data_IF_981584208706
#
_entry.id   IF_981584208706
#
_cell.length_a   1.000
_cell.length_b   1.000
_cell.length_c   1.000
_cell.angle_alpha   90.00
_cell.angle_beta   90.00
_cell.angle_gamma   90.00
#
_symmetry.space_group_name_H-M   'P 1'
#
loop_
_entity.id
_entity.type
_entity.pdbx_description
1 polymer ?
#
# COMPACT_ATOMS: atom_id res chain seq x y z
N UNK A 1 -8.89 -32.25 8.24
CA UNK A 1 -7.99 -31.78 9.93
C UNK A 1 -8.04 -30.50 9.09
N UNK A 2 -8.75 -29.04 10.00
CA UNK A 2 -8.26 -28.14 10.27
C UNK A 2 -6.64 -27.99 10.75
N UNK A 3 -5.78 -27.42 10.14
CA UNK A 3 -4.53 -27.19 10.53
C UNK A 3 -4.55 -25.98 12.15
N UNK A 4 -5.44 -25.82 13.13
CA UNK A 4 -5.56 -24.88 13.36
C UNK A 4 -4.33 -23.81 14.35
N UNK A 5 -3.07 -25.19 14.37
CA UNK A 5 -1.62 -24.25 14.82
C UNK A 5 -1.51 -23.63 13.62
N UNK A 6 -1.35 -23.95 12.32
CA UNK A 6 -1.40 -22.79 11.02
C UNK A 6 -2.14 -21.30 11.48
N UNK A 7 -3.13 -21.85 11.15
CA UNK A 7 -3.83 -20.57 11.38
C UNK A 7 -3.22 -19.65 12.32
N UNK A 8 -2.95 -20.69 13.55
CA UNK A 8 -2.75 -19.32 14.67
C UNK A 8 -1.31 -18.86 14.48
N UNK A 9 -0.55 -19.50 13.88
CA UNK A 9 1.05 -19.29 13.68
C UNK A 9 0.91 -17.97 12.80
N UNK A 10 -0.21 -17.98 11.49
CA UNK A 10 -0.53 -16.98 10.69
C UNK A 10 -1.12 -15.57 11.21
N UNK A 11 -2.05 -15.51 11.98
CA UNK A 11 -2.54 -14.61 13.14
C UNK A 11 -1.17 -14.25 13.69
N UNK A 12 -0.92 -14.66 14.49
CA UNK A 12 0.45 -14.08 15.13
C UNK A 12 1.91 -13.29 14.08
N UNK A 13 1.73 -13.38 13.59
CA UNK A 13 2.73 -13.64 12.08
C UNK A 13 2.14 -11.71 11.86
N UNK A 14 0.30 -11.73 11.64
CA UNK A 14 0.24 -10.34 11.23
C UNK A 14 -0.58 -9.42 12.28
N UNK A 15 -0.24 -10.05 13.69
CA UNK A 15 -0.50 -9.40 14.79
C UNK A 15 1.27 -8.24 14.56
N UNK A 16 2.11 -9.23 14.84
CA UNK A 16 3.68 -8.39 14.56
C UNK A 16 3.69 -7.47 13.46
N UNK A 17 3.22 -8.11 12.28
CA UNK A 17 3.12 -6.87 10.98
C UNK A 17 2.57 -5.72 11.42
N UNK A 18 1.27 -5.60 11.93
CA UNK A 18 0.36 -4.74 12.31
C UNK A 18 0.78 -3.65 13.34
N UNK A 19 1.53 -4.60 14.25
CA UNK A 19 2.32 -3.84 15.30
C UNK A 19 3.41 -2.63 14.56
N UNK A 20 4.19 -3.66 13.65
CA UNK A 20 5.61 -2.92 13.15
C UNK A 20 4.65 -1.41 12.30
N UNK A 21 3.39 -2.00 11.53
CA UNK A 21 3.08 -0.78 10.77
C UNK A 21 2.71 0.09 11.75
N UNK A 22 2.24 0.59 12.63
CA UNK A 22 1.31 0.84 14.10
C UNK A 22 2.91 1.60 14.65
N UNK A 23 3.78 1.25 14.71
CA UNK A 23 4.98 1.82 15.04
C UNK A 23 5.44 2.84 14.15
N UNK A 24 6.16 1.98 12.46
CA UNK A 24 6.30 3.17 11.58
C UNK A 24 5.76 4.54 11.15
N UNK A 25 4.58 4.08 11.45
CA UNK A 25 3.54 5.37 11.72
C UNK A 25 3.41 6.15 12.59
N UNK A 26 4.42 5.66 13.47
CA UNK A 26 3.92 6.58 14.95
C UNK A 26 2.76 6.66 15.52
N UNK A 27 1.81 5.84 15.47
CA UNK A 27 0.31 5.45 15.50
C UNK A 27 0.09 6.78 16.93
N UNK A 28 1.24 6.46 18.11
CA UNK A 28 0.61 7.17 19.34
C UNK A 28 1.11 8.87 19.19
N UNK A 29 2.24 9.53 18.59
CA UNK A 29 2.21 10.22 18.04
C UNK A 29 0.73 11.33 17.28
N UNK A 30 0.57 10.49 16.33
CA UNK A 30 -0.75 10.76 15.43
C UNK A 30 -1.76 10.85 16.26
N UNK A 31 -2.05 9.99 17.17
CA UNK A 31 -3.26 10.22 17.75
C UNK A 31 -3.13 11.69 18.75
N UNK A 32 -2.28 11.94 19.03
CA UNK A 32 -1.84 13.15 20.50
C UNK A 32 -1.93 14.19 19.07
N UNK A 33 -1.30 14.19 18.16
CA UNK A 33 -1.30 15.08 17.21
C UNK A 33 -2.72 15.34 16.69
N UNK A 34 -3.73 14.32 16.44
CA UNK A 34 -4.84 14.69 16.23
C UNK A 34 -6.04 15.54 17.27
N UNK A 35 -5.43 15.10 18.90
CA UNK A 35 -6.22 15.66 19.44
C UNK A 35 -6.01 16.72 20.07
N UNK A 36 -4.68 17.33 19.40
CA UNK A 36 -4.50 18.55 19.40
C UNK A 36 -5.12 19.90 18.63
N UNK A 37 -4.97 18.84 17.20
CA UNK A 37 -5.63 19.76 16.16
C UNK A 37 -7.17 19.79 16.17
N UNK A 38 -7.90 18.95 17.27
CA UNK A 38 -9.36 18.85 17.24
C UNK A 38 -9.90 19.78 18.04
N UNK A 39 -8.78 19.87 18.79
CA UNK A 39 -9.06 21.08 20.05
C UNK A 39 -9.12 22.56 19.57
N UNK A 40 -8.04 22.76 18.73
CA UNK A 40 -7.94 23.96 18.11
C UNK A 40 -9.20 24.47 17.03
N UNK A 41 -9.39 23.41 16.35
CA UNK A 41 -10.77 23.54 16.01
C UNK A 41 -12.33 24.05 16.60
N UNK A 42 -11.44 23.89 17.98
CA UNK A 42 -13.31 23.97 18.82
C UNK A 42 -12.62 25.76 18.92
N UNK A 43 -11.85 26.85 18.55
CA UNK A 43 -11.67 27.80 19.12
C UNK A 43 -12.39 28.74 17.92
N UNK A 44 -12.63 29.84 18.63
CA UNK A 44 -13.85 30.69 17.53
C UNK A 44 -12.90 31.34 16.61
N UNK A 45 -11.72 31.59 17.43
CA UNK A 45 -10.40 32.25 16.26
C UNK A 45 -10.16 31.25 15.25
N UNK A 46 -10.06 30.52 15.26
CA UNK A 46 -9.65 28.98 14.35
C UNK A 46 -10.38 29.69 12.77
N UNK A 47 -11.37 29.86 12.89
CA UNK A 47 -12.53 30.39 11.89
C UNK A 47 -12.34 31.20 11.36
N UNK A 48 -11.86 32.69 11.84
CA UNK A 48 -11.58 33.57 10.74
C UNK A 48 -10.54 33.32 10.07
N UNK A 49 -9.79 32.41 9.63
CA UNK A 49 -8.66 32.67 8.73
C UNK A 49 -8.76 31.10 8.03
N UNK A 50 -9.39 31.41 7.30
CA UNK A 50 -10.61 30.35 6.57
C UNK A 50 -9.21 29.73 5.60
N UNK A 51 -8.06 30.31 5.02
CA UNK A 51 -7.04 29.27 4.66
C UNK A 51 -6.06 27.83 5.57
N UNK A 52 -6.37 28.58 6.38
CA UNK A 52 -5.04 27.61 7.83
C UNK A 52 -6.18 26.86 7.96
N UNK A 53 -7.70 26.99 8.48
CA UNK A 53 -8.48 26.62 8.81
C UNK A 53 -8.84 25.51 7.93
N UNK A 54 -8.84 25.57 6.59
CA UNK A 54 -8.82 24.25 5.32
C UNK A 54 -7.52 23.54 5.41
N UNK A 55 -6.56 23.97 5.87
CA UNK A 55 -5.30 22.89 5.60
C UNK A 55 -5.10 22.17 6.97
N UNK A 56 -5.68 22.58 8.29
CA UNK A 56 -5.99 22.02 9.19
C UNK A 56 -6.95 21.01 9.17
N UNK A 57 -7.82 21.50 8.59
CA UNK A 57 -9.16 20.70 8.37
C UNK A 57 -8.70 18.96 7.21
N UNK A 58 -7.64 19.76 6.63
CA UNK A 58 -7.27 18.14 5.43
C UNK A 58 -6.44 17.36 6.50
N UNK A 59 -5.38 17.68 7.16
CA UNK A 59 -4.44 17.21 7.90
C UNK A 59 -5.51 16.45 9.15
N UNK A 60 -6.82 16.66 9.30
CA UNK A 60 -7.24 15.96 11.03
C UNK A 60 -7.75 14.89 9.62
N UNK A 61 -8.40 15.34 8.59
CA UNK A 61 -9.24 13.69 7.70
C UNK A 61 -8.13 13.02 7.09
N UNK A 62 -6.74 13.75 6.81
CA UNK A 62 -5.37 12.48 6.41
C UNK A 62 -5.14 11.71 7.97
N UNK A 63 -5.22 12.26 9.19
CA UNK A 63 -4.79 11.82 9.95
C UNK A 63 -5.49 11.02 10.52
N UNK A 64 -7.02 10.89 10.72
CA UNK A 64 -7.96 9.93 11.14
C UNK A 64 -8.37 9.14 10.31
N UNK A 65 -7.81 9.12 8.64
CA UNK A 65 -7.66 7.81 7.54
C UNK A 65 -6.94 6.58 7.96
N UNK A 66 -5.49 7.41 7.83
CA UNK A 66 -4.11 6.94 8.82
C UNK A 66 -4.69 5.95 9.76
N UNK A 67 -4.83 6.64 10.86
CA UNK A 67 -5.31 5.99 12.12
C UNK A 67 -6.45 5.08 12.16
N UNK A 68 -7.85 5.14 11.17
CA UNK A 68 -8.66 4.51 11.22
C UNK A 68 -8.69 3.33 10.17
N UNK A 69 -7.51 3.22 9.24
CA UNK A 69 -7.02 1.81 8.44
C UNK A 69 -6.44 0.97 9.41
N UNK A 70 -5.27 1.68 10.07
CA UNK A 70 -4.51 0.86 11.29
C UNK A 70 -5.83 0.30 12.15
N UNK A 71 -5.96 0.80 12.92
CA UNK A 71 -6.64 0.78 14.12
C UNK A 71 -8.11 -0.12 13.49
N UNK A 72 -8.91 -0.13 12.18
CA UNK A 72 -9.16 -1.29 12.12
C UNK A 72 -8.65 -2.71 11.73
N UNK A 73 -7.97 -2.62 11.19
CA UNK A 73 -6.62 -3.72 10.73
C UNK A 73 -6.57 -4.21 11.74
N UNK A 74 -5.98 -3.58 13.30
CA UNK A 74 -5.46 -4.18 14.84
C UNK A 74 -6.67 -4.70 15.23
N UNK A 75 -7.93 -4.14 15.42
CA UNK A 75 -9.19 -4.72 15.66
C UNK A 75 -9.91 -5.91 15.37
N UNK A 76 -9.41 -6.00 13.58
CA UNK A 76 -9.71 -7.03 12.47
C UNK A 76 -9.37 -8.48 13.19
N UNK A 77 -7.99 -8.60 13.07
CA UNK A 77 -6.84 -9.15 13.41
C UNK A 77 -7.47 -9.83 15.34
N UNK A 78 -7.61 -9.16 16.01
CA UNK A 78 -7.64 -9.42 17.48
C UNK A 78 -9.35 -10.50 17.60
N UNK A 79 -10.11 -9.79 16.80
CA UNK A 79 -11.41 -10.57 16.86
C UNK A 79 -11.45 -11.65 16.01
N UNK A 80 -10.58 -11.62 15.07
CA UNK A 80 -9.81 -13.56 14.55
C UNK A 80 -9.45 -14.69 15.46
N UNK A 81 -8.22 -13.49 16.47
CA UNK A 81 -7.65 -14.14 17.33
C UNK A 81 -8.45 -14.95 18.26
N UNK A 82 -9.30 -13.96 18.66
CA UNK A 82 -10.71 -14.36 19.66
C UNK A 82 -11.70 -15.49 18.77
N UNK A 83 -11.73 -15.44 18.00
CA UNK A 83 -13.13 -16.97 16.79
C UNK A 83 -12.23 -17.87 16.80
N UNK A 84 -10.90 -17.55 16.88
CA UNK A 84 -9.79 -19.11 16.63
C UNK A 84 -10.01 -19.88 17.95
N UNK A 85 -10.32 -19.34 18.68
CA UNK A 85 -10.22 -20.06 20.58
C UNK A 85 -11.56 -20.93 20.42
N UNK A 86 -13.01 -20.06 20.01
CA UNK A 86 -14.08 -20.26 20.53
C UNK A 86 -13.79 -21.55 19.52
N UNK A 87 -13.72 -21.48 17.95
CA UNK A 87 -13.68 -22.81 17.15
C UNK A 87 -12.95 -23.72 17.48
N UNK A 88 -11.81 -23.55 18.09
CA UNK A 88 -10.97 -24.92 18.72
C UNK A 88 -11.75 -25.52 19.93
N UNK A 89 -12.98 -25.13 20.74
CA UNK A 89 -13.59 -25.66 21.69
C UNK A 89 -14.36 -26.15 21.01
N UNK A 90 -15.19 -25.69 20.72
CA UNK A 90 -16.46 -26.18 19.88
C UNK A 90 -16.41 -27.18 18.41
N UNK A 91 -15.30 -27.03 17.51
CA UNK A 91 -14.70 -27.85 16.82
C UNK A 91 -15.75 -27.71 16.10
N UNK A 92 -16.33 -25.92 15.05
CA UNK A 92 -16.83 -26.05 14.66
C UNK A 92 -16.20 -25.40 12.86
N UNK A 93 -16.64 -26.29 11.85
CA UNK A 93 -16.13 -26.41 10.76
C UNK A 93 -16.53 -25.11 9.43
N UNK A 94 -17.72 -25.19 9.86
CA UNK A 94 -17.92 -24.00 9.40
C UNK A 94 -17.60 -22.67 9.22
N UNK A 95 -17.83 -22.44 10.86
CA UNK A 95 -17.16 -20.76 11.53
C UNK A 95 -15.62 -21.03 11.56
N UNK A 96 -15.04 -22.32 10.97
CA UNK A 96 -13.66 -22.66 10.80
C UNK A 96 -13.07 -21.57 9.64
N UNK A 97 -14.11 -21.73 8.16
CA UNK A 97 -13.88 -21.51 7.22
C UNK A 97 -14.40 -19.91 6.69
N UNK A 98 -15.22 -19.32 7.57
CA UNK A 98 -15.12 -18.16 7.72
C UNK A 98 -14.07 -17.81 8.07
N UNK A 99 -13.46 -17.66 9.54
CA UNK A 99 -12.12 -17.49 9.68
C UNK A 99 -11.26 -17.21 8.98
N UNK A 100 -11.13 -18.62 8.46
CA UNK A 100 -9.87 -18.51 7.10
C UNK A 100 -9.96 -17.36 5.85
N UNK A 101 -11.79 -16.90 5.51
CA UNK A 101 -11.25 -16.03 4.18
C UNK A 101 -11.62 -15.12 5.32
N UNK A 102 -11.91 -14.86 5.99
CA UNK A 102 -11.61 -13.26 6.69
C UNK A 102 -10.22 -13.28 6.97
N UNK A 103 -9.69 -14.22 7.38
CA UNK A 103 -8.12 -14.26 7.58
C UNK A 103 -7.59 -13.48 6.61
N UNK A 104 -7.96 -14.29 5.31
CA UNK A 104 -7.06 -13.80 4.16
C UNK A 104 -7.82 -12.70 3.26
N UNK A 105 -8.90 -12.12 3.30
CA UNK A 105 -9.22 -10.86 3.65
C UNK A 105 -8.79 -9.44 4.03
N UNK A 106 -8.39 -10.00 5.41
CA UNK A 106 -7.19 -8.90 6.83
C UNK A 106 -5.72 -9.34 6.13
N UNK A 107 -4.69 -10.44 5.75
CA UNK A 107 -3.76 -10.39 5.68
C UNK A 107 -3.59 -9.62 3.74
N UNK A 108 -4.62 -9.56 2.96
CA UNK A 108 -4.44 -8.48 1.56
C UNK A 108 -4.62 -6.77 2.42
N UNK A 109 -5.46 -6.63 3.19
CA UNK A 109 -5.51 -5.60 3.53
C UNK A 109 -4.42 -4.90 4.58
N UNK A 110 -3.65 -5.89 5.19
CA UNK A 110 -2.31 -5.55 6.00
C UNK A 110 -1.23 -5.29 4.48
N UNK A 111 -0.93 -5.92 3.69
CA UNK A 111 -0.25 -6.15 3.04
C UNK A 111 -0.63 -4.71 2.08
N UNK A 112 -1.56 -4.19 1.53
CA UNK A 112 -1.85 -2.54 1.44
C UNK A 112 -1.62 -1.62 2.31
N UNK A 113 -1.66 -1.94 3.90
CA UNK A 113 -1.53 -0.57 4.32
C UNK A 113 0.27 -0.77 4.90
N UNK A 114 1.08 -1.86 4.55
CA UNK A 114 2.20 -1.93 4.22
C UNK A 114 2.48 -1.09 3.56
N UNK A 115 2.45 -1.43 2.61
CA UNK A 115 2.71 -0.44 1.42
C UNK A 115 2.28 0.84 1.03
N UNK A 116 1.26 1.43 1.93
CA UNK A 116 1.10 2.57 2.07
C UNK A 116 1.57 3.44 3.07
N UNK A 117 2.30 2.82 4.08
CA UNK A 117 3.41 2.98 5.03
C UNK A 117 5.03 3.17 4.82
N UNK A 118 5.07 2.93 3.86
CA UNK A 118 6.51 2.31 3.20
C UNK A 118 6.33 3.38 1.88
N UNK A 119 5.38 3.68 0.77
CA UNK A 119 5.02 4.85 0.35
C UNK A 119 4.22 6.01 0.85
N UNK A 120 5.58 6.51 0.98
CA UNK A 120 4.63 7.98 2.02
C UNK A 120 5.27 8.97 1.28
N UNK A 121 5.78 9.02 0.44
CA UNK A 121 6.61 10.59 0.09
C UNK A 121 5.50 10.92 -1.49
N UNK A 122 5.68 12.09 -1.32
CA UNK A 122 4.68 13.33 -2.04
C UNK A 122 4.19 12.42 -3.48
N UNK A 123 5.03 11.84 -3.92
CA UNK A 123 4.56 11.62 -5.04
C UNK A 123 4.43 10.06 -5.28
N UNK A 124 4.65 9.12 -4.13
CA UNK A 124 4.47 7.84 -4.44
C UNK A 124 3.11 7.16 -5.23
N UNK A 125 2.07 8.08 -4.57
CA UNK A 125 0.56 8.22 -4.89
C UNK A 125 0.48 7.79 -6.80
N UNK A 126 1.21 8.82 -7.38
CA UNK A 126 1.03 9.29 -8.43
C UNK A 126 1.64 8.15 -9.77
N UNK A 127 0.82 8.24 -10.72
CA UNK A 127 1.25 7.87 -11.90
C UNK A 127 2.72 7.77 -12.79
N UNK A 128 3.44 6.56 -12.93
CA UNK A 128 4.81 7.03 -13.35
C UNK A 128 5.06 6.99 -14.91
N UNK A 129 5.48 8.06 -15.33
CA UNK A 129 6.16 7.90 -16.85
C UNK A 129 7.91 7.53 -16.47
N UNK A 130 7.86 6.31 -17.27
CA UNK A 130 9.37 5.54 -17.62
C UNK A 130 9.80 6.11 -19.13
N UNK A 131 11.22 6.43 -18.91
CA UNK A 131 11.80 6.48 -20.61
C UNK A 131 13.13 5.62 -20.17
N UNK A 132 13.44 4.65 -21.23
CA UNK A 132 14.81 3.61 -21.36
C UNK A 132 14.95 4.09 -22.60
N UNK A 133 16.41 4.38 -22.40
CA UNK A 133 17.33 4.64 -23.47
C UNK A 133 18.87 3.77 -23.15
N UNK A 134 19.64 2.68 -24.29
CA UNK A 134 20.88 2.25 -24.18
C UNK A 134 21.70 3.49 -23.75
N UNK A 135 21.58 4.65 -23.84
CA UNK A 135 23.11 5.42 -23.27
C UNK A 135 23.96 5.84 -24.93
N UNK A 136 24.93 5.80 -24.29
CA UNK A 136 26.30 5.93 -25.91
C UNK A 136 26.35 4.34 -26.47
N UNK A 137 25.75 3.05 -25.51
CA UNK A 137 26.17 2.00 -26.09
C UNK A 137 25.18 1.50 -27.50
N UNK A 138 26.43 0.28 -27.95
CA UNK A 138 25.77 -0.20 -29.14
C UNK A 138 24.39 -0.68 -29.52
N UNK A 139 24.73 -2.02 -30.49
CA UNK A 139 23.57 -2.89 -30.68
C UNK A 139 22.91 -3.63 -29.21
N UNK A 140 24.02 -4.39 -28.65
CA UNK A 140 23.87 -5.01 -27.70
C UNK A 140 23.32 -4.21 -26.46
N UNK A 141 23.41 -3.29 -25.95
CA UNK A 141 23.16 -2.39 -25.52
C UNK A 141 21.78 -1.98 -25.56
N UNK A 142 21.34 -1.90 -26.59
CA UNK A 142 19.58 -1.37 -27.41
C UNK A 142 19.59 -3.02 -27.48
N UNK A 143 18.97 -3.94 -27.49
CA UNK A 143 18.64 -4.99 -26.75
C UNK A 143 18.41 -4.98 -25.56
N UNK A 144 19.45 -5.22 -24.56
CA UNK A 144 19.44 -4.80 -23.21
C UNK A 144 18.20 -3.56 -22.82
N UNK A 145 18.25 -2.74 -23.19
CA UNK A 145 17.16 -1.91 -23.13
C UNK A 145 15.71 -1.89 -23.29
N UNK A 146 15.69 -3.32 -24.67
CA UNK A 146 14.53 -3.89 -24.94
C UNK A 146 13.90 -5.13 -23.54
N UNK A 147 14.67 -5.36 -23.34
CA UNK A 147 14.84 -6.77 -22.59
C UNK A 147 14.09 -6.01 -20.95
N UNK A 148 14.79 -4.78 -20.49
CA UNK A 148 13.94 -4.11 -19.16
C UNK A 148 12.73 -3.89 -19.63
N UNK A 149 12.60 -2.84 -20.85
CA UNK A 149 11.07 -2.60 -21.25
C UNK A 149 9.82 -3.53 -21.09
N UNK A 150 10.71 -5.08 -21.68
CA UNK A 150 9.64 -6.11 -21.32
C UNK A 150 9.95 -6.50 -20.11
N UNK A 151 10.66 -6.78 -19.14
CA UNK A 151 10.83 -6.87 -17.63
C UNK A 151 9.79 -6.12 -17.14
N UNK A 152 9.82 -4.73 -16.98
CA UNK A 152 8.65 -3.61 -16.64
C UNK A 152 7.46 -3.67 -16.64
N UNK A 153 7.13 -4.02 -18.13
CA UNK A 153 5.82 -3.59 -18.47
C UNK A 153 5.35 -5.63 -18.51
N UNK A 154 5.99 -6.36 -18.25
CA UNK A 154 5.46 -7.40 -17.61
C UNK A 154 5.21 -7.44 -16.32
N UNK A 155 5.60 -6.88 -15.21
CA UNK A 155 5.65 -6.79 -14.12
C UNK A 155 4.49 -5.46 -13.49
N UNK A 156 4.35 -4.87 -14.08
CA UNK A 156 2.87 -3.79 -14.04
C UNK A 156 2.13 -4.40 -14.52
N UNK A 157 1.97 -5.26 -15.67
CA UNK A 157 0.65 -6.08 -15.88
C UNK A 157 0.14 -6.93 -14.73
N UNK A 158 1.38 -7.73 -14.32
CA UNK A 158 1.40 -8.80 -13.26
C UNK A 158 0.74 -8.02 -12.08
N UNK A 159 1.30 -7.11 -11.63
CA UNK A 159 0.41 -6.37 -10.35
C UNK A 159 -0.41 -5.27 -10.82
N UNK A 160 -1.05 -5.01 -12.16
CA UNK A 160 -2.36 -4.95 -12.24
C UNK A 160 -2.54 -3.62 -12.71
N UNK A 161 -0.89 -3.11 -12.82
CA UNK A 161 -0.90 -1.48 -13.44
C UNK A 161 -1.04 -1.64 -14.87
N UNK A 162 -1.88 -0.72 -15.33
CA UNK A 162 -1.99 -0.47 -16.50
C UNK A 162 -0.96 0.64 -17.27
N UNK A 163 0.02 -0.01 -18.22
CA UNK A 163 0.56 0.36 -19.19
C UNK A 163 0.29 1.01 -20.32
N UNK A 164 1.05 2.06 -20.64
CA UNK A 164 0.50 3.00 -22.40
C UNK A 164 2.01 3.60 -22.84
N UNK A 165 1.86 2.70 -23.77
CA UNK A 165 2.99 3.50 -24.62
C UNK A 165 3.07 4.90 -25.17
N UNK A 166 3.84 5.70 -24.93
CA UNK A 166 3.47 7.18 -25.48
C UNK A 166 5.01 7.21 -26.39
N UNK A 167 5.72 6.43 -26.69
CA UNK A 167 6.59 6.79 -27.83
C UNK A 167 7.64 5.64 -27.57
N UNK A 168 7.79 5.15 -29.05
CA UNK A 168 8.87 4.02 -29.13
C UNK A 168 9.52 4.07 -30.71
N UNK A 169 11.04 3.81 -30.05
CA UNK A 169 11.85 3.87 -31.36
C UNK A 169 12.61 2.64 -31.40
N UNK A 170 12.58 1.92 -32.53
CA UNK A 170 13.39 0.69 -32.47
C UNK A 170 14.87 1.03 -32.59
N UNK A 171 15.55 0.21 -32.32
CA UNK A 171 16.88 0.23 -33.00
C UNK A 171 17.38 -0.35 -34.32
N UNK A 172 18.16 0.19 -35.17
CA UNK A 172 18.41 -0.12 -36.07
C UNK A 172 18.95 -1.43 -36.66
N UNK A 173 19.37 -2.58 -35.71
CA UNK A 173 20.02 -3.60 -36.03
C UNK A 173 18.51 -4.62 -34.99
N UNK A 174 18.85 -4.28 -33.68
CA UNK A 174 17.95 -4.46 -32.74
C UNK A 174 18.04 -4.22 -31.71
N UNK A 175 16.69 -4.57 -30.83
CA UNK A 175 16.29 -3.78 -29.55
C UNK A 175 15.79 -2.19 -30.05
N UNK A 176 15.63 -1.52 -29.16
CA UNK A 176 15.27 0.20 -28.90
C UNK A 176 16.06 0.59 -28.79
N UNK A 177 15.98 2.04 -29.44
CA UNK A 177 17.15 3.33 -28.76
C UNK A 177 16.05 4.08 -28.26
N UNK A 178 15.34 4.28 -27.86
CA UNK A 178 14.04 4.49 -26.82
C UNK A 178 12.91 4.17 -26.60
N UNK A 179 12.12 3.87 -25.62
CA UNK A 179 10.74 4.23 -25.25
C UNK A 179 10.43 4.89 -24.25
N UNK A 180 9.49 5.44 -23.94
CA UNK A 180 8.71 6.12 -23.10
C UNK A 180 6.89 5.65 -22.98
N UNK A 181 6.98 4.88 -21.43
CA UNK A 181 5.65 4.82 -21.52
C UNK A 181 5.19 5.21 -20.15
N UNK A 182 3.47 5.40 -19.86
CA UNK A 182 2.89 5.89 -18.78
C UNK A 182 2.60 4.57 -18.13
N UNK A 183 2.58 4.38 -17.14
CA UNK A 183 2.32 2.99 -15.63
C UNK A 183 1.63 4.08 -14.85
N UNK A 184 -0.10 3.60 -14.81
CA UNK A 184 -0.89 4.32 -14.45
C UNK A 184 -1.30 2.96 -13.37
N UNK A 185 -1.71 3.11 -12.05
CA UNK A 185 -2.33 2.74 -10.72
C UNK A 185 -2.02 3.50 -9.78
N UNK A 186 -2.24 2.96 -8.39
CA UNK A 186 -2.29 3.22 -7.22
C UNK A 186 -0.79 3.00 -7.03
N UNK A 187 0.29 3.69 -6.16
CA UNK A 187 1.45 3.88 -5.97
C UNK A 187 2.59 3.19 -7.31
N UNK A 188 2.36 3.59 -8.74
CA UNK A 188 2.55 3.37 -9.36
C UNK A 188 4.39 4.17 -9.85
N UNK A 189 4.60 5.17 -9.24
CA UNK A 189 5.75 6.06 -8.88
C UNK A 189 6.73 5.44 -7.55
N UNK A 190 6.09 5.55 -6.46
CA UNK A 190 6.41 4.69 -5.29
C UNK A 190 7.15 2.99 -5.57
N UNK A 191 6.64 2.38 -6.27
CA UNK A 191 7.21 1.00 -6.80
C UNK A 191 8.62 0.74 -7.69
N UNK A 192 8.65 1.82 -8.85
CA UNK A 192 8.80 1.90 -10.12
C UNK A 192 10.13 3.50 -9.38
#
# INVERSE_FOLDING_TARGET
MFEYDEIQKEIEQLKVRVHDIGSSICADSLENELKSLEEETTRQEFWEDTTNSSKTLAKITEIKKKLGEYRSAESSINTISEMIVLIKEENDEDLAKEVIKNLNEISKKVDELEVSTLLSNKYDENNAIITIHPGAGGTEAQDWAEMLYRMYTRWCNSNGFKVEELDYLDGEEAGLKSVTFLVSGKFAYGYL
#
